data_IF_755090886835
#
_entry.id   IF_755090886835
#
_cell.length_a   1.000
_cell.length_b   1.000
_cell.length_c   1.000
_cell.angle_alpha   90.00
_cell.angle_beta   90.00
_cell.angle_gamma   90.00
#
_symmetry.space_group_name_H-M   'P 1'
#
loop_
_entity.id
_entity.type
_entity.pdbx_description
1 polymer ?
#
# COMPACT_ATOMS: atom_id res chain seq x y z
N UNK A 1 9.39 -4.46 -12.00
CA UNK A 1 8.98 -5.56 -13.03
C UNK A 1 7.18 -5.32 -12.00
N UNK A 2 6.35 -5.36 -13.73
CA UNK A 2 5.19 -5.05 -13.49
C UNK A 2 4.16 -6.02 -12.44
N UNK A 3 3.44 -5.69 -11.79
CA UNK A 3 2.05 -6.41 -10.99
C UNK A 3 0.92 -6.80 -12.15
N UNK A 4 1.06 -7.79 -11.89
CA UNK A 4 -0.37 -8.49 -13.47
C UNK A 4 -1.60 -8.43 -11.78
N UNK A 5 -2.75 -7.55 -12.17
CA UNK A 5 -3.82 -7.51 -11.54
C UNK A 5 -4.83 -8.30 -11.79
N UNK A 6 -5.01 -9.07 -13.22
CA UNK A 6 -5.63 -10.01 -13.78
C UNK A 6 -7.08 -9.00 -13.40
N UNK A 7 -8.61 -9.62 -14.13
CA UNK A 7 -9.70 -8.78 -14.24
C UNK A 7 -10.61 -9.47 -13.24
N UNK A 8 -10.19 -10.50 -12.50
CA UNK A 8 -11.10 -10.75 -11.26
C UNK A 8 -10.99 -10.05 -9.98
N UNK A 9 -9.80 -9.06 -9.73
CA UNK A 9 -10.51 -8.42 -8.65
C UNK A 9 -9.72 -8.74 -7.02
N UNK A 10 -9.14 -9.82 -6.82
CA UNK A 10 -8.53 -10.29 -6.28
C UNK A 10 -6.73 -10.01 -5.81
N UNK A 11 -6.39 -8.79 -5.92
CA UNK A 11 -4.71 -8.50 -5.92
C UNK A 11 -4.99 -7.46 -4.96
N UNK A 12 -4.31 -7.91 -4.25
CA UNK A 12 -3.37 -7.42 -2.89
C UNK A 12 -1.97 -7.00 -2.86
N UNK A 13 -1.34 -5.83 -2.07
CA UNK A 13 -0.02 -5.46 -1.83
C UNK A 13 0.31 -5.45 -0.13
N UNK A 14 1.31 -6.41 0.32
CA UNK A 14 1.84 -6.19 1.36
C UNK A 14 3.05 -5.24 1.77
N UNK A 15 2.87 -3.99 2.00
CA UNK A 15 4.26 -3.39 1.90
C UNK A 15 4.86 -3.50 3.62
N UNK A 16 5.97 -3.26 3.43
CA UNK A 16 7.33 -3.71 4.44
C UNK A 16 7.95 -2.46 5.14
N UNK A 17 7.61 -1.86 6.07
CA UNK A 17 8.52 -0.78 6.89
C UNK A 17 8.62 -0.41 7.93
N UNK A 18 8.86 0.56 8.51
CA UNK A 18 9.16 1.16 10.35
C UNK A 18 8.16 2.36 10.76
N UNK A 19 7.64 2.40 11.74
CA UNK A 19 7.35 3.49 12.38
C UNK A 19 6.12 3.54 11.94
N UNK A 20 5.12 2.43 11.56
CA UNK A 20 3.63 2.75 10.68
C UNK A 20 2.66 2.02 12.14
N UNK A 21 3.02 1.38 13.04
CA UNK A 21 2.47 0.42 14.12
C UNK A 21 2.43 1.76 15.44
N UNK A 22 1.21 1.50 15.90
CA UNK A 22 1.16 2.14 17.10
C UNK A 22 0.55 4.11 16.52
N UNK A 23 -0.07 3.77 15.23
CA UNK A 23 -0.78 5.60 14.58
C UNK A 23 -1.86 5.49 15.80
N UNK A 24 -2.27 7.18 15.91
CA UNK A 24 -3.51 7.59 16.10
C UNK A 24 -4.88 7.58 15.72
N UNK A 25 -4.39 7.55 13.92
CA UNK A 25 -5.24 7.71 13.14
C UNK A 25 -5.52 6.70 12.51
N UNK A 26 -6.42 6.78 11.53
CA UNK A 26 -6.29 5.50 10.11
C UNK A 26 -5.07 5.61 9.20
N UNK A 27 -4.32 4.80 8.76
CA UNK A 27 -3.39 4.88 7.98
C UNK A 27 -4.45 4.66 6.82
N UNK A 28 -3.68 5.98 5.62
CA UNK A 28 -4.37 5.97 4.65
C UNK A 28 -3.35 5.78 3.27
N UNK A 29 -3.61 5.36 2.42
CA UNK A 29 -2.97 4.63 1.53
C UNK A 29 -3.90 5.38 0.18
N UNK A 30 -2.82 6.50 -0.96
CA UNK A 30 -3.21 6.57 -2.18
C UNK A 30 -2.09 6.27 -3.04
N UNK A 31 -2.75 5.74 -4.44
CA UNK A 31 -1.84 5.25 -5.69
C UNK A 31 -2.23 5.94 -6.62
N UNK A 32 -1.43 6.53 -7.18
CA UNK A 32 -1.97 7.78 -8.42
C UNK A 32 -2.84 9.05 -8.40
N UNK A 33 -2.45 9.36 -7.04
CA UNK A 33 -3.64 10.11 -6.07
C UNK A 33 -5.23 9.82 -5.82
N UNK A 34 -5.34 8.63 -6.18
CA UNK A 34 -6.99 7.62 -5.90
C UNK A 34 -6.73 6.97 -4.82
N UNK A 35 -7.66 7.45 -3.80
CA UNK A 35 -7.62 6.32 -2.24
C UNK A 35 -7.44 4.89 -2.50
N UNK A 36 -7.00 4.43 -1.63
CA UNK A 36 -6.80 2.92 -2.27
C UNK A 36 -7.36 2.18 -0.83
N UNK A 37 -8.13 1.53 -0.06
CA UNK A 37 -8.12 0.85 0.81
C UNK A 37 -7.07 0.23 1.54
N UNK A 38 -6.98 0.38 3.03
CA UNK A 38 -5.77 -0.07 3.77
C UNK A 38 -6.69 -1.10 4.64
N UNK A 39 -6.09 -2.25 4.41
CA UNK A 39 -7.00 -3.51 5.34
C UNK A 39 -6.42 -3.91 6.55
N UNK A 40 -4.68 -3.73 6.89
CA UNK A 40 -3.90 -3.77 7.64
C UNK A 40 -2.79 -2.71 7.66
N UNK A 41 -2.75 -2.16 9.11
CA UNK A 41 -1.99 -1.43 9.66
C UNK A 41 -0.93 -1.90 10.79
N UNK A 42 0.15 -2.69 10.89
CA UNK A 42 0.79 -3.00 12.26
C UNK A 42 1.89 -3.99 11.98
N UNK A 43 2.06 -4.14 13.15
CA UNK A 43 3.49 -5.28 13.19
C UNK A 43 3.17 -6.51 12.55
N UNK A 44 3.91 -7.12 11.46
CA UNK A 44 3.86 -7.96 10.72
C UNK A 44 4.14 -9.29 11.60
N UNK A 45 4.68 -9.70 12.61
CA UNK A 45 4.85 -10.61 13.57
C UNK A 45 6.45 -11.61 13.63
N UNK A 46 6.88 -11.92 12.11
CA UNK A 46 8.07 -12.22 11.42
C UNK A 46 9.55 -11.85 11.47
N UNK A 47 9.84 -10.59 11.55
CA UNK A 47 10.66 -9.72 11.12
C UNK A 47 10.61 -8.27 12.20
N UNK A 48 11.73 -8.70 13.26
CA UNK A 48 11.49 -7.66 14.44
C UNK A 48 11.73 -6.16 14.16
N UNK A 49 11.29 -4.99 14.33
CA UNK A 49 11.30 -3.81 13.85
C UNK A 49 10.24 -3.75 12.48
N UNK A 50 10.02 -4.81 11.65
CA UNK A 50 9.34 -3.72 10.88
C UNK A 50 7.87 -4.17 10.80
N UNK A 51 6.95 -3.34 10.50
CA UNK A 51 5.61 -2.79 9.98
C UNK A 51 5.19 -3.36 8.59
N UNK A 52 4.06 -4.12 8.66
CA UNK A 52 2.97 -4.13 7.52
C UNK A 52 1.86 -3.08 7.05
N UNK A 53 1.90 -3.22 5.74
CA UNK A 53 0.45 -2.62 5.67
C UNK A 53 -0.16 -3.66 4.58
N UNK A 54 -1.18 -4.01 4.56
CA UNK A 54 -2.15 -4.57 3.49
C UNK A 54 -2.73 -3.49 2.79
N UNK A 55 -2.81 -3.30 1.66
CA UNK A 55 -3.90 -2.44 0.80
C UNK A 55 -4.15 -3.61 -0.49
N UNK A 56 -5.82 -2.72 -0.72
CA UNK A 56 -6.46 -3.49 -2.30
C UNK A 56 -7.50 -3.49 -1.55
N UNK A 57 -8.79 -3.82 -2.62
CA UNK A 57 -7.94 -4.50 -3.55
C UNK A 57 -8.26 -3.25 -5.02
N UNK A 58 -7.08 -3.97 -5.65
CA UNK A 58 -5.86 -3.11 -6.64
C UNK A 58 -6.26 -3.07 -8.11
N UNK A 59 -7.61 -3.95 -8.52
CA UNK A 59 -7.78 -4.43 -9.83
C UNK A 59 -8.27 -3.13 -11.13
N UNK A 60 -8.79 -1.99 -10.13
CA UNK A 60 -8.83 -0.66 -10.70
C UNK A 60 -7.41 0.42 -11.36
N UNK A 61 -6.51 -0.50 -10.70
CA UNK A 61 -5.26 -0.22 -11.26
C UNK A 61 -4.69 -0.98 -12.82
N UNK A 62 -5.33 -2.05 -13.13
CA UNK A 62 -4.50 -2.31 -14.09
C UNK A 62 -4.28 -1.80 -14.97
N UNK A 63 -3.57 -1.84 -16.07
CA UNK A 63 -2.78 -1.07 -17.22
C UNK A 63 -2.18 0.59 -16.57
N UNK A 64 -2.34 0.68 -15.63
CA UNK A 64 -1.84 2.13 -15.10
C UNK A 64 -0.60 2.45 -15.16
N UNK A 65 0.38 1.39 -16.09
CA UNK A 65 1.87 1.44 -15.93
C UNK A 65 2.38 2.18 -14.54
N UNK A 66 3.41 2.71 -14.53
CA UNK A 66 4.52 2.97 -13.55
C UNK A 66 3.55 3.88 -12.79
N UNK A 67 3.15 3.88 -11.68
CA UNK A 67 2.35 5.14 -10.41
C UNK A 67 3.02 5.16 -9.31
N UNK A 68 2.78 6.40 -8.31
CA UNK A 68 3.30 6.31 -6.90
C UNK A 68 2.65 6.08 -6.17
N UNK A 69 2.84 5.47 -5.62
CA UNK A 69 2.06 5.07 -3.95
C UNK A 69 2.69 5.66 -3.42
N UNK A 70 1.45 6.50 -2.23
CA UNK A 70 2.25 7.16 -0.96
C UNK A 70 1.19 7.06 0.25
N UNK A 71 2.15 6.30 1.18
CA UNK A 71 1.05 6.01 2.12
C UNK A 71 0.95 7.15 3.54
N UNK A 72 0.25 7.49 4.37
CA UNK A 72 0.36 8.71 5.44
C UNK A 72 -0.27 7.74 6.50
N UNK A 73 0.29 8.20 7.22
CA UNK A 73 0.40 7.64 8.76
C UNK A 73 -0.08 9.08 9.90
N UNK A 74 -0.77 9.25 10.83
CA UNK A 74 -1.12 10.66 11.51
C UNK A 74 -0.43 11.84 10.73
N UNK A 75 -1.18 11.77 9.60
CA UNK A 75 -0.74 12.77 9.24
C UNK A 75 0.56 13.04 8.27
N UNK A 76 1.55 12.36 8.77
CA UNK A 76 2.41 12.63 7.66
C UNK A 76 2.76 11.20 6.61
N UNK A 77 2.95 12.16 5.15
CA UNK A 77 3.43 11.47 4.09
C UNK A 77 4.54 10.70 4.12
N UNK A 78 4.79 9.17 3.27
CA UNK A 78 5.65 8.72 3.52
C UNK A 78 6.39 8.91 1.67
N UNK A 79 7.82 8.98 1.88
CA UNK A 79 8.26 9.09 0.09
C UNK A 79 7.80 8.45 -0.49
N UNK A 80 7.57 8.74 -1.74
CA UNK A 80 6.56 8.15 -2.83
C UNK A 80 7.08 6.63 -3.42
N UNK A 81 6.57 5.63 -3.44
CA UNK A 81 7.27 4.25 -4.01
C UNK A 81 6.43 3.90 -4.91
N UNK A 82 7.36 3.69 -6.20
CA UNK A 82 7.19 3.52 -7.84
C UNK A 82 6.88 1.92 -8.10
N UNK A 83 5.54 1.83 -8.22
CA UNK A 83 4.73 0.89 -8.54
C UNK A 83 4.12 0.50 -9.81
N UNK A 84 4.46 -0.61 -10.80
CA UNK A 84 3.91 -0.49 -12.28
C UNK A 84 2.60 -2.06 -12.19
N UNK A 85 1.86 -1.17 -12.87
CA UNK A 85 0.69 -2.22 -12.78
C UNK A 85 0.21 -2.55 -14.51
N UNK A 86 0.53 -3.96 -15.06
CA UNK A 86 0.09 -4.20 -16.38
C UNK A 86 -1.38 -4.70 -16.13
#
# INVERSE_FOLDING_TARGET
>A
MPIDLGVDGSVYVSLYGTGIRNHNSEVACSINRISVPVLYAGAQGEYEGLDQVNIGPLAHLSGSGEVDLVLTVDGQSSNPVRVNFK
#
